data_IF_414740450566
#
_entry.id   IF_414740450566
#
_cell.length_a   1.000
_cell.length_b   1.000
_cell.length_c   1.000
_cell.angle_alpha   90.00
_cell.angle_beta   90.00
_cell.angle_gamma   90.00
#
_symmetry.space_group_name_H-M   'P 1'
#
loop_
_entity.id
_entity.type
_entity.pdbx_description
1 polymer ?
#
# COMPACT_ATOMS: atom_id res chain seq x y z
N UNK A 1 -32.55 6.21 1.92
CA UNK A 1 -31.47 5.72 2.29
C UNK A 1 -30.51 5.32 0.77
N UNK A 2 -31.36 5.10 -0.26
CA UNK A 2 -30.89 5.14 -1.47
C UNK A 2 -29.52 6.10 -1.73
N UNK A 3 -30.21 7.08 -1.82
CA UNK A 3 -29.28 8.58 -2.05
C UNK A 3 -28.19 8.68 -0.92
N UNK A 4 -28.16 7.91 0.21
CA UNK A 4 -26.54 7.91 0.56
C UNK A 4 -26.01 7.11 0.59
N UNK A 5 -26.81 5.88 0.40
CA UNK A 5 -25.90 4.71 -0.04
C UNK A 5 -24.97 4.93 -1.13
N UNK A 6 -25.51 5.86 -2.29
CA UNK A 6 -25.22 6.27 -3.84
C UNK A 6 -24.09 7.22 -3.64
N UNK A 7 -24.37 8.05 -2.07
CA UNK A 7 -23.59 9.39 -1.97
C UNK A 7 -22.26 9.01 -1.17
N UNK A 8 -21.95 7.61 -0.26
CA UNK A 8 -21.40 7.02 0.02
C UNK A 8 -20.48 6.31 -0.56
N UNK A 9 -21.06 5.62 -1.95
CA UNK A 9 -20.58 4.37 -2.41
C UNK A 9 -19.72 5.36 -4.08
N UNK A 10 -19.98 7.21 -4.07
CA UNK A 10 -19.32 7.98 -4.88
C UNK A 10 -18.73 8.47 -4.27
N UNK A 11 -18.39 8.45 -2.72
CA UNK A 11 -17.16 8.85 -1.82
C UNK A 11 -16.67 7.98 -1.82
N UNK A 12 -16.66 7.03 -2.10
CA UNK A 12 -15.99 5.62 -2.13
C UNK A 12 -14.95 5.69 -3.32
N UNK A 13 -16.16 5.91 -4.74
CA UNK A 13 -15.77 5.80 -6.18
C UNK A 13 -14.75 7.05 -6.15
N UNK A 14 -14.88 8.27 -5.68
CA UNK A 14 -14.17 9.15 -5.59
C UNK A 14 -12.73 9.17 -5.20
N UNK A 15 -12.75 8.91 -3.27
CA UNK A 15 -11.53 8.59 -2.77
C UNK A 15 -11.06 6.98 -3.75
N UNK A 16 -11.63 6.21 -4.54
CA UNK A 16 -10.44 5.42 -5.14
C UNK A 16 -9.86 6.12 -6.50
N UNK A 17 -11.16 6.77 -7.58
CA UNK A 17 -10.18 7.51 -8.48
C UNK A 17 -9.23 9.11 -8.12
N UNK A 18 -9.84 9.52 -6.58
CA UNK A 18 -8.47 10.50 -6.57
C UNK A 18 -6.94 9.28 -6.65
N UNK A 19 -7.08 8.34 -5.82
CA UNK A 19 -5.84 7.23 -5.66
C UNK A 19 -5.41 7.11 -7.17
N UNK A 20 -6.42 6.92 -8.54
CA UNK A 20 -5.81 6.49 -9.79
C UNK A 20 -5.00 8.01 -10.67
N UNK A 21 -4.91 9.39 -10.25
CA UNK A 21 -4.87 10.22 -10.76
C UNK A 21 -3.56 10.73 -10.66
N UNK A 22 -2.71 10.17 -9.88
CA UNK A 22 -0.91 10.63 -9.52
C UNK A 22 -0.36 10.00 -10.66
N UNK A 23 0.16 10.97 -11.66
CA UNK A 23 0.84 10.90 -12.63
C UNK A 23 1.95 9.40 -12.29
N UNK A 24 2.22 8.65 -12.79
CA UNK A 24 3.25 7.80 -12.22
C UNK A 24 4.81 8.13 -12.80
N UNK A 25 5.32 8.84 -11.31
CA UNK A 25 6.84 9.31 -12.18
C UNK A 25 7.52 8.11 -12.10
N UNK A 26 8.61 8.53 -13.15
CA UNK A 26 9.78 8.01 -13.73
C UNK A 26 10.92 8.36 -12.54
N UNK A 27 11.20 7.37 -11.56
CA UNK A 27 12.31 7.49 -10.45
C UNK A 27 13.45 7.37 -10.99
N UNK A 28 13.76 5.98 -12.30
CA UNK A 28 14.90 6.16 -12.44
C UNK A 28 15.34 5.98 -14.12
N UNK A 29 16.49 6.24 -14.58
CA UNK A 29 16.31 6.27 -16.28
C UNK A 29 17.47 5.36 -16.36
N UNK A 30 17.55 4.16 -17.36
CA UNK A 30 18.90 3.54 -17.90
C UNK A 30 18.53 3.50 -19.52
N UNK A 31 19.62 3.70 -19.60
CA UNK A 31 20.23 3.52 -21.18
C UNK A 31 21.00 2.29 -21.93
N UNK A 32 20.37 1.38 -22.72
CA UNK A 32 21.40 0.35 -23.54
C UNK A 32 22.09 1.15 -24.61
N UNK A 33 23.08 1.07 -24.90
CA UNK A 33 24.04 1.73 -25.96
C UNK A 33 23.71 0.51 -27.22
N UNK A 34 23.66 1.13 -28.49
CA UNK A 34 23.12 0.71 -29.79
C UNK A 34 23.56 -1.09 -30.09
N UNK A 35 23.16 -1.86 -30.43
CA UNK A 35 23.41 -3.48 -30.91
C UNK A 35 24.78 -3.29 -31.62
N UNK A 36 24.46 -2.16 -32.78
CA UNK A 36 25.98 -2.05 -33.37
C UNK A 36 26.73 -1.05 -32.26
N UNK A 37 28.11 -1.87 -31.94
CA UNK A 37 28.40 -0.74 -30.95
C UNK A 37 29.94 -0.57 -31.69
N UNK A 38 30.43 -1.40 -32.40
CA UNK A 38 31.52 -1.13 -32.82
C UNK A 38 32.04 -0.39 -34.47
N UNK A 39 32.31 0.23 -34.70
CA UNK A 39 32.81 0.76 -36.22
C UNK A 39 33.98 0.97 -36.55
N UNK A 40 34.65 1.08 -37.87
CA UNK A 40 36.31 1.33 -38.04
C UNK A 40 35.88 2.74 -37.93
N UNK A 41 37.35 3.28 -38.39
CA UNK A 41 37.52 4.27 -38.30
C UNK A 41 36.76 5.24 -40.06
N UNK A 42 36.65 4.34 -41.15
CA UNK A 42 36.27 4.96 -42.36
C UNK A 42 34.96 4.92 -41.91
N UNK A 43 33.82 4.12 -41.42
CA UNK A 43 32.64 4.15 -41.21
C UNK A 43 32.26 5.19 -40.54
N UNK A 44 33.51 5.89 -39.38
CA UNK A 44 32.77 6.95 -38.64
C UNK A 44 33.62 8.72 -39.22
N UNK A 45 34.27 8.18 -40.52
CA UNK A 45 34.78 9.52 -40.96
C UNK A 45 33.81 10.38 -41.69
N UNK A 46 32.40 9.62 -41.95
CA UNK A 46 31.59 10.07 -42.88
C UNK A 46 30.49 10.85 -41.91
N UNK A 47 30.72 10.92 -40.78
CA UNK A 47 29.73 12.18 -39.56
C UNK A 47 28.37 10.99 -39.60
N UNK A 48 28.79 10.12 -38.56
CA UNK A 48 27.43 8.91 -38.48
C UNK A 48 27.12 9.39 -37.49
N UNK A 49 25.38 9.64 -37.32
CA UNK A 49 24.63 9.91 -36.58
C UNK A 49 23.95 8.93 -35.87
N UNK A 50 23.64 8.47 -34.51
CA UNK A 50 22.88 7.94 -34.67
C UNK A 50 21.45 7.82 -34.79
N UNK A 51 20.52 6.91 -35.55
CA UNK A 51 19.23 7.34 -35.50
C UNK A 51 18.34 6.27 -34.66
N UNK A 52 17.54 6.71 -34.23
CA UNK A 52 16.42 5.73 -33.22
C UNK A 52 16.31 4.42 -33.43
N UNK A 53 16.22 4.40 -34.63
CA UNK A 53 16.10 2.77 -35.19
C UNK A 53 17.29 2.21 -34.43
N UNK A 54 18.41 2.19 -34.28
CA UNK A 54 20.00 1.87 -34.00
C UNK A 54 19.57 1.13 -32.76
N UNK A 55 18.65 0.64 -31.66
CA UNK A 55 18.80 -0.05 -30.36
C UNK A 55 19.25 1.14 -29.82
N UNK A 56 19.39 2.43 -29.50
CA UNK A 56 19.55 3.01 -28.37
C UNK A 56 18.32 2.98 -27.93
N UNK A 57 18.12 2.69 -26.86
CA UNK A 57 16.56 2.68 -25.21
C UNK A 57 17.23 3.30 -24.49
N UNK A 58 15.73 3.78 -24.01
CA UNK A 58 15.86 4.62 -22.30
C UNK A 58 14.96 3.16 -21.69
N UNK A 59 15.22 2.89 -20.47
CA UNK A 59 14.54 2.28 -19.63
C UNK A 59 14.09 2.92 -18.52
N UNK A 60 12.79 2.78 -18.31
CA UNK A 60 11.85 3.86 -16.95
C UNK A 60 11.42 3.19 -16.18
N UNK A 61 12.10 3.45 -14.73
CA UNK A 61 11.36 2.80 -13.97
C UNK A 61 10.54 3.72 -12.78
N UNK A 62 9.04 2.91 -13.00
CA UNK A 62 8.11 3.95 -12.42
C UNK A 62 7.89 4.09 -11.27
N UNK A 63 7.10 5.09 -10.00
CA UNK A 63 6.85 4.72 -8.96
C UNK A 63 5.91 3.74 -8.29
N UNK A 64 5.03 3.09 -9.13
CA UNK A 64 4.38 1.87 -9.72
C UNK A 64 5.18 0.97 -9.39
N UNK A 65 6.59 0.66 -9.65
CA UNK A 65 7.25 -0.19 -10.09
C UNK A 65 7.12 -0.53 -12.09
N UNK A 66 6.20 0.14 -12.26
CA UNK A 66 6.25 -0.46 -13.98
C UNK A 66 7.56 -0.10 -14.34
N UNK A 67 7.55 -0.81 -15.38
CA UNK A 67 9.19 -0.64 -16.60
C UNK A 67 8.70 -0.44 -17.77
N UNK A 68 8.97 0.72 -18.33
CA UNK A 68 9.01 1.23 -19.74
C UNK A 68 10.07 1.29 -20.97
N UNK A 69 10.01 0.61 -21.54
CA UNK A 69 11.54 0.63 -22.81
C UNK A 69 10.83 1.88 -23.59
N UNK A 70 11.59 3.17 -24.14
CA UNK A 70 11.37 4.26 -24.76
C UNK A 70 12.46 4.04 -25.82
N UNK A 71 12.41 4.01 -27.66
CA UNK A 71 13.57 4.34 -28.61
C UNK A 71 13.48 5.70 -28.15
N UNK A 72 15.45 5.96 -28.26
CA UNK A 72 15.88 7.13 -28.45
C UNK A 72 15.36 7.89 -29.66
N UNK A 73 14.39 9.18 -29.25
CA UNK A 73 14.39 10.12 -30.43
C UNK A 73 15.23 11.43 -30.81
N UNK A 74 15.64 11.08 -32.05
CA UNK A 74 17.11 11.71 -32.65
C UNK A 74 17.34 13.00 -32.58
N UNK A 75 16.68 13.68 -31.64
CA UNK A 75 17.00 15.01 -31.24
C UNK A 75 17.93 15.38 -29.44
N UNK A 76 19.16 15.71 -30.16
CA UNK A 76 20.08 16.07 -28.86
C UNK A 76 21.51 15.61 -29.03
N UNK A 77 21.55 14.70 -29.46
CA UNK A 77 22.76 13.65 -29.33
C UNK A 77 24.27 14.92 -29.32
N UNK A 78 24.52 14.51 -28.37
CA UNK A 78 26.26 15.43 -28.23
C UNK A 78 27.01 14.28 -28.58
N UNK A 79 27.93 15.21 -29.95
CA UNK A 79 29.04 14.56 -30.26
C UNK A 79 30.14 14.33 -29.70
N UNK A 80 30.76 13.05 -29.27
CA UNK A 80 31.89 12.14 -28.78
C UNK A 80 33.17 13.45 -28.63
N UNK A 81 33.99 13.10 -27.49
CA UNK A 81 35.46 14.02 -27.92
C UNK A 81 36.38 12.88 -28.51
N UNK A 82 36.99 12.79 -29.62
CA UNK A 82 37.65 11.57 -29.94
C UNK A 82 37.09 11.27 -31.88
N UNK A 83 38.57 10.89 -31.92
CA UNK A 83 37.73 10.13 -33.58
C UNK A 83 38.22 8.71 -33.48
N UNK A 84 38.85 7.63 -32.45
CA UNK A 84 38.99 6.36 -32.29
C UNK A 84 39.14 5.93 -31.11
N UNK A 85 39.03 4.93 -30.53
CA UNK A 85 38.99 4.12 -29.39
C UNK A 85 37.69 3.96 -28.48
N UNK A 86 37.68 3.97 -26.80
CA UNK A 86 36.10 4.19 -26.84
C UNK A 86 35.80 5.45 -26.78
N UNK A 87 34.74 5.67 -27.38
CA UNK A 87 33.59 7.08 -27.09
C UNK A 87 32.55 7.32 -26.69
N UNK A 88 32.55 8.00 -26.02
CA UNK A 88 30.79 7.96 -25.42
C UNK A 88 29.86 9.34 -25.44
N UNK A 89 29.00 9.10 -25.93
CA UNK A 89 27.87 9.67 -26.31
C UNK A 89 27.16 10.23 -25.16
N UNK A 90 26.88 11.57 -24.94
CA UNK A 90 25.61 12.05 -24.25
C UNK A 90 24.57 12.37 -24.84
N UNK A 91 23.47 11.80 -24.00
CA UNK A 91 21.65 12.09 -24.67
C UNK A 91 21.17 12.60 -23.93
N UNK A 92 20.58 13.83 -23.98
CA UNK A 92 19.63 14.53 -23.16
C UNK A 92 18.29 13.79 -23.00
N UNK A 93 17.46 13.24 -22.06
CA UNK A 93 16.41 12.73 -21.49
C UNK A 93 15.94 13.04 -20.60
N UNK A 94 14.43 13.72 -20.45
CA UNK A 94 13.97 14.15 -19.71
C UNK A 94 14.36 15.28 -18.31
N UNK A 95 15.96 16.13 -19.32
CA UNK A 95 16.22 16.99 -18.64
C UNK A 95 17.25 16.73 -17.66
N UNK A 96 17.79 14.98 -17.93
CA UNK A 96 18.82 14.42 -17.74
C UNK A 96 19.90 14.04 -18.66
N UNK A 97 21.14 14.42 -18.76
CA UNK A 97 21.97 13.64 -19.45
C UNK A 97 22.69 12.26 -19.64
N UNK A 98 22.41 11.22 -20.32
CA UNK A 98 22.76 10.00 -19.87
C UNK A 98 24.00 9.83 -21.08
N UNK A 99 24.65 8.71 -20.70
CA UNK A 99 26.03 8.19 -21.32
C UNK A 99 25.78 6.78 -21.85
N UNK A 100 26.21 6.64 -22.72
CA UNK A 100 26.11 5.05 -23.79
C UNK A 100 27.84 5.18 -24.58
N UNK A 101 28.85 4.13 -24.47
CA UNK A 101 29.51 3.93 -25.11
C UNK A 101 30.09 2.56 -26.35
N UNK A 102 30.31 3.23 -27.47
CA UNK A 102 30.54 2.59 -28.98
C UNK A 102 32.37 2.72 -29.01
N UNK A 103 32.80 1.78 -29.38
CA UNK A 103 34.36 1.93 -29.87
C UNK A 103 34.56 1.41 -31.43
N UNK A 104 35.58 2.75 -31.59
CA UNK A 104 35.65 2.77 -33.18
C UNK A 104 37.22 2.23 -33.07
N UNK A 105 37.98 1.33 -33.86
CA UNK A 105 38.86 0.15 -33.83
C UNK A 105 39.55 1.38 -34.86
N UNK A 106 40.50 1.44 -33.86
CA UNK A 106 41.88 2.34 -34.55
C UNK A 106 42.64 1.42 -35.46
N UNK A 107 42.96 2.00 -36.74
CA UNK A 107 43.71 1.44 -37.67
C UNK A 107 45.04 0.60 -37.19
N UNK A 108 45.76 1.04 -36.36
CA UNK A 108 46.84 0.51 -35.90
C UNK A 108 46.91 -0.62 -35.24
N UNK A 109 45.64 -1.03 -34.70
CA UNK A 109 45.40 -2.18 -34.12
C UNK A 109 46.14 -3.76 -34.66
N UNK A 110 46.67 -4.41 -34.13
CA UNK A 110 47.12 -5.85 -34.92
C UNK A 110 45.84 -6.67 -34.71
N UNK A 111 45.21 -7.45 -35.54
CA UNK A 111 43.83 -8.61 -35.62
C UNK A 111 44.26 -9.47 -34.48
N UNK A 112 45.95 -9.83 -33.41
CA UNK A 112 45.84 -10.30 -32.41
C UNK A 112 45.63 -9.49 -31.29
N UNK A 113 45.30 -8.34 -31.15
CA UNK A 113 45.10 -7.62 -29.81
C UNK A 113 43.48 -8.24 -29.59
N UNK A 114 43.65 -8.89 -28.53
CA UNK A 114 42.48 -9.63 -27.63
C UNK A 114 42.48 -8.76 -26.55
N UNK A 115 42.49 -7.79 -26.11
CA UNK A 115 42.29 -7.29 -25.08
C UNK A 115 40.84 -6.47 -25.01
N UNK A 116 40.44 -6.32 -23.40
CA UNK A 116 38.90 -6.10 -23.34
C UNK A 116 38.61 -4.29 -23.45
N UNK A 117 38.14 -4.01 -24.22
CA UNK A 117 38.43 -2.25 -24.33
C UNK A 117 37.31 -1.87 -23.81
N UNK A 118 35.99 -2.44 -23.80
CA UNK A 118 34.64 -2.14 -23.96
C UNK A 118 33.71 -3.08 -23.36
N UNK A 119 32.98 -2.74 -22.01
CA UNK A 119 31.99 -4.50 -21.78
C UNK A 119 30.55 -2.86 -21.65
N UNK A 120 29.68 -3.60 -22.53
CA UNK A 120 28.04 -2.87 -22.60
C UNK A 120 27.31 -4.13 -21.95
N UNK A 121 26.00 -3.76 -21.40
CA UNK A 121 24.94 -4.54 -20.76
C UNK A 121 23.74 -3.98 -21.67
N UNK A 122 23.09 -5.08 -22.09
CA UNK A 122 21.91 -5.24 -22.67
C UNK A 122 20.74 -5.10 -21.99
N UNK A 123 20.08 -4.31 -21.44
CA UNK A 123 19.45 -4.41 -19.77
C UNK A 123 17.85 -4.94 -20.54
N UNK A 124 17.22 -5.65 -19.99
CA UNK A 124 15.92 -6.10 -20.24
C UNK A 124 15.46 -5.53 -18.77
N UNK A 125 13.67 -5.09 -18.98
CA UNK A 125 12.94 -4.42 -18.42
C UNK A 125 13.36 -5.09 -16.70
N UNK A 126 13.33 -6.25 -16.58
CA UNK A 126 13.50 -7.61 -15.59
C UNK A 126 15.00 -7.39 -14.77
N UNK A 127 15.93 -6.70 -15.82
CA UNK A 127 16.77 -6.39 -14.84
C UNK A 127 17.45 -5.43 -14.20
N UNK A 128 16.72 -4.24 -14.46
CA UNK A 128 16.81 -2.64 -14.00
C UNK A 128 16.12 -3.02 -12.60
N UNK A 129 15.15 -3.47 -12.43
CA UNK A 129 14.38 -3.22 -10.94
C UNK A 129 14.45 -4.50 -10.39
N UNK A 130 13.70 -4.63 -8.96
CA UNK A 130 13.67 -5.20 -8.32
C UNK A 130 12.55 -4.98 -7.30
N UNK A 131 11.99 -5.32 -6.45
CA UNK A 131 11.32 -5.73 -5.46
C UNK A 131 11.93 -5.65 -4.04
N UNK A 132 11.37 -4.58 -2.84
CA UNK A 132 11.98 -4.87 -1.63
C UNK A 132 11.85 -6.46 -1.09
N UNK A 133 13.05 -6.58 -0.53
CA UNK A 133 13.35 -8.16 -0.17
C UNK A 133 13.59 -9.21 -1.62
N UNK A 134 13.50 -8.48 -2.80
CA UNK A 134 14.25 -9.33 -4.18
C UNK A 134 15.65 -8.83 -4.46
N UNK A 135 15.94 -9.82 -4.94
CA UNK A 135 17.50 -10.02 -5.74
C UNK A 135 17.40 -9.18 -7.01
N UNK A 136 18.80 -9.18 -7.85
CA UNK A 136 18.91 -8.95 -9.44
C UNK A 136 18.39 -10.05 -10.10
N UNK A 137 17.82 -9.26 -10.89
CA UNK A 137 17.31 -10.56 -12.17
C UNK A 137 18.35 -11.04 -13.20
N UNK A 138 19.12 -11.62 -13.76
CA UNK A 138 19.61 -11.51 -14.49
C UNK A 138 19.01 -12.21 -15.99
N UNK A 139 17.57 -12.74 -16.01
CA UNK A 139 16.93 -13.46 -16.82
C UNK A 139 16.83 -12.55 -17.86
N UNK A 140 17.74 -12.98 -19.31
CA UNK A 140 17.64 -12.20 -20.77
C UNK A 140 18.46 -11.03 -21.22
N UNK A 141 19.38 -11.40 -19.64
CA UNK A 141 20.90 -10.10 -19.83
C UNK A 141 22.07 -10.74 -20.75
N UNK A 142 21.66 -9.97 -21.31
CA UNK A 142 23.21 -9.93 -22.89
C UNK A 142 24.60 -8.98 -22.12
N UNK A 143 25.80 -9.69 -22.08
CA UNK A 143 26.64 -8.58 -21.73
C UNK A 143 27.59 -9.02 -23.65
N UNK A 144 27.46 -7.92 -23.86
CA UNK A 144 28.54 -7.14 -24.87
C UNK A 144 30.10 -7.10 -24.59
N UNK A 145 30.48 -7.85 -24.79
CA UNK A 145 32.38 -8.01 -24.65
C UNK A 145 32.97 -7.90 -26.08
N UNK A 146 33.85 -6.38 -26.35
CA UNK A 146 33.65 -5.81 -27.25
C UNK A 146 35.70 -5.74 -27.13
N UNK A 147 36.90 -6.43 -28.08
CA UNK A 147 38.30 -6.28 -27.99
C UNK A 147 38.46 -5.21 -28.81
N UNK A 148 39.84 -5.06 -28.19
CA UNK A 148 40.49 -3.96 -29.40
C UNK A 148 40.41 -4.37 -30.63
N UNK A 149 40.59 -5.60 -30.82
CA UNK A 149 40.63 -6.33 -32.87
C UNK A 149 38.96 -5.94 -33.26
N UNK A 150 38.15 -5.17 -32.33
CA UNK A 150 36.96 -5.12 -32.71
C UNK A 150 36.51 -6.66 -32.97
N UNK A 151 36.48 -7.58 -32.68
CA UNK A 151 35.53 -8.97 -32.02
C UNK A 151 34.60 -8.36 -31.22
N UNK A 152 33.50 -9.01 -31.03
CA UNK A 152 32.58 -8.91 -29.95
C UNK A 152 31.69 -9.95 -29.75
N UNK A 153 31.81 -10.34 -28.43
CA UNK A 153 31.78 -11.53 -28.06
C UNK A 153 30.04 -11.48 -27.23
N UNK A 154 29.53 -12.21 -26.91
CA UNK A 154 27.98 -12.09 -26.61
C UNK A 154 27.86 -13.14 -25.45
N UNK A 155 27.92 -12.66 -24.48
CA UNK A 155 27.75 -14.03 -23.23
C UNK A 155 26.12 -13.79 -22.82
N UNK A 156 25.52 -14.42 -22.26
CA UNK A 156 24.59 -14.61 -21.88
C UNK A 156 24.43 -14.71 -20.21
N UNK A 157 24.17 -13.91 -19.28
CA UNK A 157 24.25 -13.94 -18.06
C UNK A 157 23.58 -15.26 -17.23
N UNK A 158 22.50 -15.74 -18.19
CA UNK A 158 22.17 -17.03 -17.33
C UNK A 158 23.36 -18.44 -17.12
N UNK A 159 24.12 -18.34 -18.51
CA UNK A 159 25.25 -19.13 -18.38
C UNK A 159 26.57 -18.78 -17.79
N UNK A 160 26.48 -17.68 -17.13
CA UNK A 160 27.98 -17.04 -16.55
C UNK A 160 27.45 -16.50 -15.52
N UNK A 161 26.61 -17.14 -14.37
CA UNK A 161 26.28 -16.17 -13.95
C UNK A 161 27.70 -16.36 -12.09
N UNK A 162 28.80 -16.85 -12.23
CA UNK A 162 29.60 -16.73 -11.49
C UNK A 162 30.90 -15.63 -11.98
N UNK A 163 30.09 -15.30 -13.00
CA UNK A 163 31.26 -13.84 -13.13
C UNK A 163 30.26 -12.35 -12.86
N UNK A 164 29.01 -12.79 -11.87
CA UNK A 164 28.56 -11.53 -11.47
C UNK A 164 28.30 -11.60 -10.39
N UNK A 165 28.39 -10.45 -9.09
CA UNK A 165 27.95 -10.23 -7.87
C UNK A 165 27.82 -8.95 -7.71
N UNK A 166 26.39 -9.03 -6.46
CA UNK A 166 25.89 -7.88 -5.91
C UNK A 166 27.09 -7.51 -4.57
N UNK A 167 28.16 -7.70 -4.78
CA UNK A 167 28.90 -6.68 -3.49
C UNK A 167 28.32 -7.31 -2.48
N UNK A 168 27.36 -8.24 -2.15
CA UNK A 168 26.94 -9.15 -0.71
C UNK A 168 26.00 -7.82 -0.44
N UNK A 169 25.14 -7.45 -1.40
CA UNK A 169 23.68 -6.97 -1.22
C UNK A 169 22.62 -8.01 -0.68
N UNK A 170 22.23 -7.67 0.64
CA UNK A 170 21.14 -9.03 1.24
C UNK A 170 20.23 -8.08 1.11
N UNK A 171 18.88 -8.47 0.25
CA UNK A 171 17.87 -7.70 0.92
C UNK A 171 17.42 -7.54 1.86
N UNK A 172 17.48 -8.41 3.31
CA UNK A 172 17.11 -8.09 4.28
C UNK A 172 17.59 -8.22 5.35
N UNK A 173 18.91 -7.50 5.11
CA UNK A 173 19.68 -7.20 6.56
C UNK A 173 19.20 -6.47 7.19
N UNK A 174 19.63 -6.15 8.72
CA UNK A 174 18.98 -5.34 9.96
C UNK A 174 18.94 -3.99 9.60
N UNK A 175 19.88 -3.26 8.59
CA UNK A 175 20.00 -2.29 8.30
C UNK A 175 19.24 -1.99 7.10
N UNK A 176 18.32 -3.02 6.73
CA UNK A 176 17.04 -2.56 5.55
C UNK A 176 17.44 -2.00 4.42
N UNK A 177 17.00 -2.42 3.37
CA UNK A 177 16.40 -2.46 1.92
C UNK A 177 15.72 -1.15 2.31
N UNK A 178 15.65 0.32 1.74
CA UNK A 178 14.57 0.95 1.34
C UNK A 178 14.36 1.29 -0.37
N UNK A 179 13.05 1.21 -0.11
CA UNK A 179 12.34 1.63 -1.64
C UNK A 179 12.81 2.91 -1.73
N UNK A 180 12.91 2.65 -3.40
CA UNK A 180 13.75 3.95 -4.11
C UNK A 180 15.29 4.00 -3.93
N UNK A 181 15.60 3.12 -3.98
CA UNK A 181 17.30 3.22 -3.70
C UNK A 181 18.06 1.89 -4.83
N UNK A 182 19.26 2.14 -4.94
CA UNK A 182 19.71 1.18 -6.46
C UNK A 182 21.10 0.85 -5.77
N UNK A 183 21.11 -0.43 -5.88
CA UNK A 183 22.69 -1.09 -5.84
C UNK A 183 23.06 -1.81 -6.96
N UNK A 184 24.48 -1.80 -6.84
CA UNK A 184 25.45 -2.04 -8.09
C UNK A 184 25.75 -3.72 -7.97
N UNK A 185 25.29 -4.22 -9.35
CA UNK A 185 25.38 -5.54 -9.93
C UNK A 185 27.09 -5.63 -10.84
N UNK A 186 28.54 -6.11 -10.00
CA UNK A 186 29.41 -6.29 -10.33
C UNK A 186 29.49 -6.86 -11.81
N UNK A 187 29.79 -6.99 -12.54
CA UNK A 187 30.06 -8.43 -13.88
C UNK A 187 31.86 -8.43 -14.05
N UNK A 188 32.33 -9.41 -13.61
CA UNK A 188 34.17 -9.64 -13.81
C UNK A 188 34.36 -10.58 -14.79
N UNK A 189 35.04 -10.28 -16.07
CA UNK A 189 35.34 -11.21 -16.26
C UNK A 189 36.96 -10.74 -17.20
N UNK A 190 37.55 -11.95 -17.72
CA UNK A 190 38.89 -12.21 -18.01
C UNK A 190 39.96 -10.61 -17.49
N UNK A 191 39.84 -10.27 -16.02
CA UNK A 191 40.30 -9.15 -15.25
C UNK A 191 39.49 -7.72 -15.53
N UNK A 192 39.16 -7.59 -16.84
CA UNK A 192 37.56 -6.48 -16.87
C UNK A 192 36.70 -6.46 -15.65
N UNK A 193 36.29 -5.19 -15.28
CA UNK A 193 34.92 -4.94 -14.61
C UNK A 193 33.69 -4.24 -14.96
N UNK A 194 32.70 -4.30 -14.76
CA UNK A 194 32.05 -3.19 -15.38
C UNK A 194 30.68 -3.75 -14.48
N UNK A 195 30.17 -2.64 -14.20
CA UNK A 195 28.99 -2.36 -13.41
C UNK A 195 27.61 -1.92 -13.51
N UNK A 196 26.50 -2.68 -13.76
CA UNK A 196 24.82 -1.58 -13.71
C UNK A 196 24.33 -1.92 -12.66
N UNK A 197 23.10 -0.89 -12.11
CA UNK A 197 22.34 -0.61 -10.98
C UNK A 197 21.24 -1.46 -11.38
N UNK A 198 20.63 -1.76 -10.25
CA UNK A 198 19.33 -2.34 -10.15
C UNK A 198 18.56 -1.41 -9.42
N UNK A 199 17.17 -1.54 -9.88
CA UNK A 199 16.29 0.00 -8.75
C UNK A 199 15.61 -0.68 -7.90
N UNK A 200 15.22 -0.49 -6.93
CA UNK A 200 14.18 -1.28 -5.81
C UNK A 200 13.23 -0.52 -5.93
N UNK A 201 11.81 -1.27 -5.77
CA UNK A 201 10.84 -0.09 -6.27
C UNK A 201 9.52 -1.56 -5.49
N UNK A 202 8.64 -0.76 -4.89
CA UNK A 202 7.28 -1.47 -4.27
C UNK A 202 7.59 -1.77 -3.06
N UNK A 203 8.08 -1.16 -2.38
CA UNK A 203 8.14 -0.88 -0.92
C UNK A 203 7.34 0.34 -0.52
N UNK A 204 6.91 0.45 0.28
CA UNK A 204 6.06 1.66 1.15
C UNK A 204 7.49 2.89 1.48
N UNK A 205 7.31 4.06 1.16
CA UNK A 205 8.33 4.93 1.23
C UNK A 205 7.86 5.11 3.02
N UNK A 206 9.61 5.21 3.84
CA UNK A 206 9.62 5.26 5.07
C UNK A 206 8.49 7.09 5.63
N UNK A 207 8.78 6.78 7.11
CA UNK A 207 8.21 8.06 7.02
C UNK A 207 8.82 9.03 7.94
N UNK A 208 8.86 10.00 6.60
CA UNK A 208 9.53 11.41 6.76
C UNK A 208 8.58 12.12 6.93
N UNK A 209 8.87 13.72 7.42
CA UNK A 209 8.15 14.68 7.46
C UNK A 209 8.17 16.21 6.06
N UNK A 210 9.41 15.61 5.23
CA UNK A 210 10.22 16.42 4.69
C UNK A 210 8.67 15.71 2.94
N UNK A 211 8.44 14.76 3.20
CA UNK A 211 7.37 14.19 2.24
C UNK A 211 5.70 14.10 2.59
N UNK A 212 5.82 14.42 3.96
CA UNK A 212 4.78 14.17 4.02
C UNK A 212 3.18 15.32 3.74
N UNK A 213 1.94 14.15 2.91
CA UNK A 213 1.01 15.17 3.14
C UNK A 213 -0.09 15.40 4.14
N UNK A 214 -0.64 16.28 3.85
CA UNK A 214 -1.57 16.82 4.49
C UNK A 214 -1.64 15.49 5.46
N UNK A 215 -2.62 14.39 5.52
CA UNK A 215 -2.90 13.71 6.04
C UNK A 215 -1.77 12.44 6.79
N UNK A 216 -0.59 12.78 6.58
CA UNK A 216 0.27 12.04 7.19
C UNK A 216 0.92 13.00 8.65
N UNK A 217 0.66 14.59 7.81
CA UNK A 217 1.08 14.99 8.64
C UNK A 217 -0.33 15.22 10.64
N UNK A 218 -1.33 15.15 10.26
CA UNK A 218 -2.47 15.42 11.01
C UNK A 218 -2.76 14.17 11.77
N UNK A 219 -2.66 12.59 10.72
CA UNK A 219 -2.81 11.23 11.54
C UNK A 219 -1.45 10.67 11.55
N UNK A 220 -0.71 10.51 10.46
CA UNK A 220 0.02 9.28 10.30
C UNK A 220 1.29 9.49 11.40
N UNK A 221 1.94 10.59 11.18
CA UNK A 221 3.25 11.38 11.97
C UNK A 221 2.81 10.87 13.78
N UNK A 222 1.53 11.74 13.91
CA UNK A 222 1.04 11.58 15.70
C UNK A 222 1.09 9.74 15.88
N UNK A 223 0.68 9.49 15.30
CA UNK A 223 0.52 7.96 15.66
C UNK A 223 1.89 6.97 15.60
N UNK A 224 2.49 7.22 14.38
CA UNK A 224 3.86 6.87 14.33
C UNK A 224 4.64 7.62 15.43
N UNK A 225 4.91 8.85 16.46
CA UNK A 225 5.53 9.40 17.10
C UNK A 225 4.78 8.38 18.46
N UNK A 226 3.22 7.87 19.00
CA UNK A 226 3.17 7.56 19.96
C UNK A 226 3.60 6.16 19.70
N UNK A 227 3.89 5.65 18.65
CA UNK A 227 4.32 3.92 18.48
C UNK A 227 6.19 4.04 18.56
N UNK A 228 6.44 4.87 18.06
CA UNK A 228 8.15 4.77 18.76
C UNK A 228 8.43 5.36 20.02
N UNK A 229 7.80 6.23 20.76
CA UNK A 229 7.75 6.61 21.94
C UNK A 229 7.51 4.97 22.88
N UNK A 230 6.09 4.70 22.80
CA UNK A 230 6.50 3.26 23.66
C UNK A 230 7.26 2.04 23.27
N UNK A 231 7.58 1.91 22.17
CA UNK A 231 8.40 0.90 21.03
C UNK A 231 10.17 1.36 21.91
N UNK A 232 10.16 2.56 22.36
CA UNK A 232 11.72 3.43 22.52
C UNK A 232 12.07 2.63 24.27
N UNK A 233 10.87 3.19 24.98
CA UNK A 233 10.72 2.90 26.03
C UNK A 233 11.04 1.30 26.69
N UNK A 234 10.02 0.39 25.47
CA UNK A 234 10.31 -1.21 26.16
C UNK A 234 11.38 -1.88 24.81
N UNK A 235 12.53 -1.49 25.22
CA UNK A 235 13.51 -1.91 24.39
C UNK A 235 13.29 -2.24 23.14
N UNK A 236 13.00 -0.55 22.35
CA UNK A 236 13.04 -0.55 20.72
C UNK A 236 11.99 -1.65 20.04
N UNK A 237 10.98 -2.13 21.03
CA UNK A 237 10.24 -3.07 20.64
C UNK A 237 8.87 -2.76 20.01
N UNK A 238 9.32 -2.97 18.58
CA UNK A 238 7.57 -3.05 17.70
C UNK A 238 6.38 -2.87 18.20
N UNK A 239 6.51 -4.58 18.69
CA UNK A 239 5.13 -5.17 19.28
C UNK A 239 4.56 -4.07 20.23
N UNK A 240 5.27 -3.80 21.19
CA UNK A 240 4.66 -2.99 22.34
C UNK A 240 4.32 -1.89 21.76
N UNK A 241 4.99 -1.28 20.88
CA UNK A 241 4.78 0.16 20.24
C UNK A 241 3.38 -0.06 19.74
N UNK A 242 3.07 -1.00 19.10
CA UNK A 242 1.85 -1.37 18.13
C UNK A 242 0.84 -1.65 19.06
N UNK A 243 1.24 -2.19 19.94
CA UNK A 243 -0.17 -2.77 21.26
C UNK A 243 -0.65 -1.33 21.90
N UNK A 244 0.41 -0.49 22.45
CA UNK A 244 0.01 0.56 23.61
C UNK A 244 -0.32 1.51 22.42
N UNK A 245 -0.01 1.84 21.21
CA UNK A 245 -0.72 3.20 20.43
C UNK A 245 -2.18 2.40 19.89
N UNK A 246 -2.47 1.17 19.71
CA UNK A 246 -3.57 0.73 19.64
C UNK A 246 -4.72 0.91 20.50
N UNK A 247 -4.05 0.60 21.63
CA UNK A 247 -4.65 0.63 22.92
C UNK A 247 -5.12 2.48 23.52
N UNK A 248 -4.24 3.32 23.04
CA UNK A 248 -4.18 4.32 22.97
C UNK A 248 -5.40 5.44 22.16
N UNK A 249 -5.40 4.76 20.82
CA UNK A 249 -5.69 5.48 20.15
C UNK A 249 -7.08 4.87 19.63
N UNK A 250 -7.64 3.53 20.34
CA UNK A 250 -9.10 3.21 20.55
C UNK A 250 -9.67 3.87 21.20
N UNK A 251 -9.09 3.90 22.68
CA UNK A 251 -9.61 4.27 23.43
C UNK A 251 -10.13 5.97 23.64
N UNK A 252 -8.77 6.81 22.76
CA UNK A 252 -9.50 8.00 22.67
C UNK A 252 -10.69 8.10 21.52
N UNK A 253 -10.78 6.89 20.49
CA UNK A 253 -11.91 6.92 19.71
C UNK A 253 -13.07 6.29 20.73
N UNK A 254 -13.04 5.96 21.84
CA UNK A 254 -14.26 5.74 22.44
C UNK A 254 -15.48 6.44 22.81
N UNK A 255 -15.48 7.71 22.87
CA UNK A 255 -16.39 8.84 23.02
C UNK A 255 -17.44 8.67 21.53
N UNK A 256 -16.70 8.53 20.56
CA UNK A 256 -17.51 8.24 19.25
C UNK A 256 -17.94 6.84 19.14
N UNK A 257 -17.71 5.44 19.66
CA UNK A 257 -17.93 4.61 19.88
C UNK A 257 -19.60 4.58 20.97
N UNK A 258 -19.24 5.07 21.62
CA UNK A 258 -20.25 5.36 22.84
C UNK A 258 -21.45 6.05 22.09
N UNK A 259 -21.65 7.28 21.52
CA UNK A 259 -22.35 7.79 20.86
C UNK A 259 -23.26 7.24 19.94
N UNK A 260 -22.21 6.19 18.75
CA UNK A 260 -22.89 5.16 18.06
C UNK A 260 -23.51 4.45 18.69
N UNK A 261 -23.31 3.68 19.54
CA UNK A 261 -23.84 2.52 20.73
C UNK A 261 -25.65 3.76 20.80
N UNK A 262 -25.22 4.66 21.50
CA UNK A 262 -26.65 5.51 21.75
C UNK A 262 -27.70 5.64 20.42
N UNK A 263 -26.85 6.13 19.54
CA UNK A 263 -27.74 6.22 18.43
C UNK A 263 -28.31 4.64 17.99
N UNK A 264 -27.79 3.96 17.65
CA UNK A 264 -28.31 2.20 17.47
C UNK A 264 -29.38 1.56 19.04
N UNK A 265 -29.30 2.40 19.89
CA UNK A 265 -30.48 2.35 20.87
C UNK A 265 -31.69 2.98 20.95
N UNK A 266 -31.19 4.15 20.08
CA UNK A 266 -32.42 5.57 19.78
C UNK A 266 -33.56 4.91 19.10
N UNK A 267 -32.68 4.03 18.22
CA UNK A 267 -33.10 3.29 16.43
C UNK A 267 -33.41 2.46 17.03
N UNK A 268 -33.54 1.34 17.64
CA UNK A 268 -33.85 0.08 18.16
C UNK A 268 -35.19 0.72 19.03
N UNK A 269 -35.22 1.59 19.71
CA UNK A 269 -36.70 2.13 20.73
C UNK A 269 -37.51 3.07 19.07
N UNK A 270 -37.26 3.44 18.84
CA UNK A 270 -37.96 4.26 17.11
C UNK A 270 -38.38 3.12 16.20
N UNK A 271 -37.97 1.74 16.23
CA UNK A 271 -38.18 1.00 15.39
C UNK A 271 -39.68 0.77 15.10
N UNK A 272 -40.87 0.30 16.20
CA UNK A 272 -41.76 -0.06 16.18
C UNK A 272 -42.67 1.41 15.51
N UNK A 273 -42.33 2.87 15.71
CA UNK A 273 -42.90 3.90 14.83
C UNK A 273 -42.91 3.70 13.82
N UNK A 274 -41.33 3.59 13.48
CA UNK A 274 -40.76 3.88 11.73
C UNK A 274 -41.30 2.52 11.10
N UNK A 275 -42.12 1.38 11.38
CA UNK A 275 -42.71 0.71 10.74
C UNK A 275 -44.04 0.75 10.44
N UNK A 276 -44.84 1.60 11.87
CA UNK A 276 -45.87 1.87 11.65
C UNK A 276 -46.26 2.79 10.21
N UNK A 277 -45.20 4.09 10.29
CA UNK A 277 -44.59 4.49 9.08
C UNK A 277 -45.13 4.45 7.75
N UNK A 278 -44.11 3.31 7.40
CA UNK A 278 -43.10 2.57 6.49
C UNK A 278 -44.61 1.83 6.04
N UNK A 279 -45.56 1.31 7.35
CA UNK A 279 -46.29 0.28 7.04
C UNK A 279 -47.70 1.00 6.15
N UNK A 280 -48.03 2.07 6.72
CA UNK A 280 -49.27 3.01 6.23
C UNK A 280 -48.59 3.56 5.05
N UNK A 281 -47.29 3.86 3.96
CA UNK A 281 -47.25 3.92 2.87
C UNK A 281 -46.68 3.21 1.83
N UNK A 282 -46.70 1.41 2.47
CA UNK A 282 -46.53 0.28 1.40
C UNK A 282 -46.95 0.40 0.55
N UNK A 283 -48.06 0.40 0.39
CA UNK A 283 -49.06 0.72 -0.80
C UNK A 283 -48.89 1.37 -1.81
N UNK A 284 -48.42 2.95 -1.41
CA UNK A 284 -48.16 3.92 -1.98
C UNK A 284 -47.10 4.50 -2.76
N UNK A 285 -46.95 4.33 -4.19
CA UNK A 285 -45.65 4.77 -4.87
C UNK A 285 -45.73 5.78 -5.34
N UNK A 286 -46.69 6.93 -5.74
CA UNK A 286 -46.30 7.74 -5.71
C UNK A 286 -45.36 8.83 -5.34
N UNK A 287 -44.93 10.17 -6.10
CA UNK A 287 -43.93 10.71 -5.61
C UNK A 287 -44.24 11.38 -4.22
N UNK A 288 -45.71 11.78 -4.20
CA UNK A 288 -46.33 13.09 -3.16
C UNK A 288 -45.87 11.86 -1.98
N UNK A 289 -46.81 11.01 -1.40
CA UNK A 289 -46.83 9.95 -0.71
C UNK A 289 -44.99 9.62 -0.26
N UNK A 290 -44.52 9.74 -1.05
CA UNK A 290 -42.95 8.84 -0.77
C UNK A 290 -42.16 10.26 0.25
N UNK A 291 -42.55 11.59 -0.41
CA UNK A 291 -42.11 12.50 0.48
C UNK A 291 -43.21 13.01 1.70
N UNK A 292 -43.94 12.70 1.91
CA UNK A 292 -44.91 12.46 3.31
C UNK A 292 -44.65 11.36 4.18
N UNK A 293 -44.04 10.05 3.55
CA UNK A 293 -43.15 9.19 4.10
C UNK A 293 -42.20 9.97 4.78
N UNK A 294 -41.07 10.79 3.98
CA UNK A 294 -40.26 11.25 4.70
C UNK A 294 -39.88 11.84 5.68
N UNK A 295 -40.96 12.50 5.19
CA UNK A 295 -41.83 13.99 6.59
C UNK A 295 -41.81 13.36 7.96
N UNK A 296 -42.65 12.41 7.59
CA UNK A 296 -43.16 11.35 8.89
C UNK A 296 -41.94 10.86 9.55
N UNK A 297 -40.87 10.21 9.03
CA UNK A 297 -40.14 9.74 9.68
C UNK A 297 -39.16 10.61 10.03
N UNK A 298 -39.30 11.82 9.15
CA UNK A 298 -38.03 12.78 10.18
C UNK A 298 -38.80 13.44 11.61
N UNK A 299 -40.33 13.06 11.50
CA UNK A 299 -40.52 13.44 12.67
C UNK A 299 -40.38 12.40 13.92
N UNK A 300 -40.48 11.15 13.62
CA UNK A 300 -40.03 10.29 14.44
C UNK A 300 -38.22 9.85 15.09
N UNK A 301 -37.56 10.52 13.73
CA UNK A 301 -36.38 10.79 14.24
C UNK A 301 -35.91 11.67 15.45
N UNK A 302 -36.76 13.48 15.20
CA UNK A 302 -36.44 14.10 16.23
C UNK A 302 -37.14 14.05 17.17
N UNK A 303 -38.46 12.86 17.42
CA UNK A 303 -39.37 12.59 19.07
C UNK A 303 -37.91 12.04 19.57
N UNK A 304 -37.49 10.60 19.10
CA UNK A 304 -36.23 9.68 19.88
C UNK A 304 -34.84 10.49 19.74
N UNK A 305 -34.74 11.98 19.23
CA UNK A 305 -33.31 12.47 19.22
C UNK A 305 -32.67 11.82 18.04
N UNK A 306 -32.81 10.69 17.36
CA UNK A 306 -32.29 10.57 16.49
C UNK A 306 -31.43 11.31 15.49
N UNK A 307 -29.95 12.03 15.38
CA UNK A 307 -29.29 12.48 14.61
C UNK A 307 -29.08 11.68 13.14
N UNK A 308 -29.81 12.64 12.37
CA UNK A 308 -28.95 11.08 10.74
C UNK A 308 -27.55 11.65 10.36
N UNK A 309 -26.83 12.65 11.13
CA UNK A 309 -25.33 12.77 10.93
C UNK A 309 -24.70 11.43 11.82
N UNK A 310 -25.49 10.90 12.88
CA UNK A 310 -24.78 10.13 13.98
C UNK A 310 -24.39 8.64 13.33
N UNK A 311 -25.16 8.58 11.69
CA UNK A 311 -25.05 7.53 10.89
C UNK A 311 -23.58 7.76 10.56
N UNK A 312 -23.23 8.64 10.07
CA UNK A 312 -21.56 8.53 9.52
C UNK A 312 -20.22 8.32 10.67
N UNK A 313 -20.88 8.46 12.34
CA UNK A 313 -19.86 8.44 13.46
C UNK A 313 -19.01 7.21 12.67
N UNK A 314 -19.59 5.80 12.43
CA UNK A 314 -18.77 4.58 11.78
C UNK A 314 -17.56 5.14 10.80
N UNK A 315 -18.17 6.15 9.80
CA UNK A 315 -17.06 6.35 8.95
C UNK A 315 -15.62 7.67 9.36
N UNK A 316 -16.03 7.63 10.14
CA UNK A 316 -15.06 8.46 11.00
C UNK A 316 -13.59 7.52 11.80
N UNK A 317 -13.92 6.30 11.73
CA UNK A 317 -13.03 5.27 11.96
C UNK A 317 -12.33 5.12 10.66
N UNK A 318 -12.72 5.01 9.65
CA UNK A 318 -12.04 4.89 8.50
C UNK A 318 -10.05 5.46 8.59
N UNK A 319 -10.49 7.05 8.40
CA UNK A 319 -9.24 7.89 8.54
C UNK A 319 -7.83 7.32 9.73
N UNK A 320 -8.25 6.80 10.94
CA UNK A 320 -7.51 6.53 11.83
C UNK A 320 -7.62 4.87 11.56
N UNK A 321 -7.64 4.06 10.67
CA UNK A 321 -7.78 2.81 10.43
C UNK A 321 -6.49 3.23 9.06
N UNK A 322 -6.83 3.93 8.35
CA UNK A 322 -5.72 4.03 7.81
C UNK A 322 -4.45 4.61 7.97
N UNK A 323 -4.16 5.37 8.48
CA UNK A 323 -3.52 5.84 9.65
C UNK A 323 -2.29 5.16 10.41
N UNK A 324 -3.15 4.07 11.24
CA UNK A 324 -2.67 2.87 11.59
C UNK A 324 -2.05 2.10 11.02
N UNK A 325 -2.57 1.80 9.80
CA UNK A 325 -2.21 0.57 8.45
C UNK A 325 -0.95 1.55 7.88
N UNK A 326 -0.87 2.31 7.97
CA UNK A 326 0.11 3.59 6.80
C UNK A 326 1.05 3.34 7.95
N UNK A 327 1.23 3.09 9.05
CA UNK A 327 1.81 3.08 10.12
C UNK A 327 2.67 2.20 10.38
N UNK A 328 2.03 1.00 10.85
CA UNK A 328 2.32 -0.19 10.56
C UNK A 328 3.10 -0.81 9.36
N UNK A 329 2.75 -0.17 8.40
CA UNK A 329 3.81 -0.71 7.35
C UNK A 329 5.23 -0.27 6.94
N UNK A 330 5.33 1.32 7.37
CA UNK A 330 6.30 2.08 7.01
C UNK A 330 7.18 2.31 8.27
N UNK A 331 6.91 2.67 9.30
CA UNK A 331 7.50 2.96 10.83
C UNK A 331 8.72 2.42 10.85
N UNK A 332 8.69 0.73 10.66
CA UNK A 332 10.23 -0.09 10.72
C UNK A 332 10.73 0.26 9.13
N UNK A 333 10.73 0.86 8.33
CA UNK A 333 11.70 0.93 6.84
C UNK A 333 12.54 1.90 7.38
N UNK A 334 13.80 1.26 7.24
CA UNK A 334 14.99 2.30 7.51
C UNK A 334 15.13 3.67 7.04
N UNK A 335 15.88 4.14 7.68
CA UNK A 335 16.01 5.87 7.00
C UNK A 335 14.41 6.46 7.57
N UNK A 336 13.81 6.06 7.58
CA UNK A 336 12.26 6.66 8.56
C UNK A 336 12.68 7.14 9.72
N UNK A 337 12.39 8.51 10.20
CA UNK A 337 12.61 9.11 11.48
C UNK A 337 12.15 8.28 12.82
N UNK A 338 11.55 7.98 12.51
CA UNK A 338 11.43 7.14 14.35
C UNK A 338 11.79 4.88 14.01
N UNK A 339 12.41 4.86 12.85
CA UNK A 339 12.65 3.34 12.67
C UNK A 339 13.45 2.99 13.69
N UNK A 340 14.62 3.08 14.05
CA UNK A 340 15.38 3.11 14.93
C UNK A 340 14.99 2.79 16.61
N UNK A 341 13.79 3.48 16.84
CA UNK A 341 12.95 3.32 18.48
C UNK A 341 12.13 2.41 18.08
N UNK A 342 12.03 1.30 17.08
CA UNK A 342 11.09 0.10 16.78
C UNK A 342 11.79 -0.87 16.26
N UNK A 343 13.41 -0.52 16.24
CA UNK A 343 14.21 -1.53 15.18
C UNK A 343 13.87 -3.04 16.21
N UNK A 344 13.35 -3.16 17.39
CA UNK A 344 13.31 -4.69 17.62
C UNK A 344 11.87 -5.24 17.24
N UNK A 345 12.01 -6.35 16.16
CA UNK A 345 10.96 -6.23 15.32
C UNK A 345 9.64 -7.38 15.65
N UNK A 346 11.35 -7.96 16.43
CA UNK A 346 10.94 -10.09 16.86
C UNK A 346 9.70 -9.87 17.99
N UNK A 347 8.76 -10.38 18.03
CA UNK A 347 7.50 -11.13 18.87
C UNK A 347 7.30 -12.30 19.22
N UNK A 348 7.57 -13.05 20.26
CA UNK A 348 7.11 -15.04 20.28
C UNK A 348 8.04 -15.45 19.17
N UNK A 349 9.17 -15.12 18.79
CA UNK A 349 9.86 -15.88 17.70
C UNK A 349 9.40 -15.52 15.97
N UNK A 350 7.90 -14.61 16.24
CA UNK A 350 7.69 -13.99 14.88
C UNK A 350 8.38 -13.12 14.31
N UNK A 351 9.07 -12.30 13.34
CA UNK A 351 10.19 -11.38 12.96
C UNK A 351 8.36 -10.43 12.48
N UNK A 352 8.10 -9.42 12.97
CA UNK A 352 7.05 -8.54 12.36
C UNK A 352 6.87 -7.73 11.52
N UNK A 353 8.91 -7.44 10.36
CA UNK A 353 9.09 -6.29 9.74
C UNK A 353 8.73 -7.80 8.40
N UNK A 354 8.71 -8.59 8.39
CA UNK A 354 7.96 -9.77 7.49
C UNK A 354 7.11 -9.98 6.83
N UNK A 355 7.13 -9.93 5.90
CA UNK A 355 5.87 -9.88 4.01
C UNK A 355 5.53 -11.36 4.00
N UNK A 356 4.87 -12.17 4.23
CA UNK A 356 4.26 -13.38 3.57
C UNK A 356 4.94 -14.33 3.77
N UNK A 357 5.22 -14.58 5.60
CA UNK A 357 6.15 -15.42 6.44
C UNK A 357 5.40 -16.70 5.95
N UNK A 358 5.24 -17.29 4.98
CA UNK A 358 4.61 -18.90 4.48
C UNK A 358 3.27 -19.67 6.10
N UNK A 359 3.85 -20.17 6.86
CA UNK A 359 2.71 -20.62 7.19
C UNK A 359 2.66 -19.85 9.16
N UNK A 360 3.60 -18.84 9.18
CA UNK A 360 3.12 -18.04 10.31
C UNK A 360 2.18 -17.19 10.18
N UNK A 361 2.11 -16.50 8.55
CA UNK A 361 1.20 -15.45 8.22
C UNK A 361 -0.05 -16.24 8.57
N UNK A 362 -0.52 -17.74 7.34
CA UNK A 362 -1.69 -18.41 7.88
C UNK A 362 -2.07 -18.37 9.07
N UNK A 363 -1.16 -18.90 9.62
CA UNK A 363 -1.94 -18.88 11.08
C UNK A 363 -2.51 -17.71 11.77
N UNK A 364 -1.77 -16.26 11.20
CA UNK A 364 -1.74 -15.36 12.10
C UNK A 364 -3.15 -14.72 11.10
N UNK A 365 -3.19 -15.11 10.20
CA UNK A 365 -4.63 -14.35 9.35
C UNK A 365 -5.86 -15.42 9.73
N UNK A 366 -5.11 -16.72 10.19
CA UNK A 366 -6.43 -17.25 10.76
C UNK A 366 -7.46 -17.01 12.50
N UNK A 367 -6.54 -16.43 12.80
CA UNK A 367 -6.27 -15.71 14.39
C UNK A 367 -6.95 -14.29 14.08
N UNK A 368 -6.71 -13.89 13.34
CA UNK A 368 -7.56 -12.42 12.77
C UNK A 368 -8.48 -12.92 11.89
N UNK A 369 -9.30 -13.82 11.66
CA UNK A 369 -10.45 -13.70 11.31
C UNK A 369 -11.29 -14.59 12.07
N UNK A 370 -10.70 -15.47 13.15
CA UNK A 370 -11.59 -15.90 13.99
C UNK A 370 -11.56 -14.71 15.17
N UNK A 371 -10.63 -14.26 15.79
CA UNK A 371 -11.25 -12.66 16.33
C UNK A 371 -12.12 -11.57 15.31
N UNK A 372 -12.21 -11.62 14.80
CA UNK A 372 -12.81 -11.05 13.83
C UNK A 372 -14.45 -11.13 13.68
N UNK A 373 -14.84 -12.59 13.14
CA UNK A 373 -15.91 -13.28 12.61
C UNK A 373 -16.33 -13.22 14.37
N UNK A 374 -15.45 -13.46 15.46
CA UNK A 374 -15.92 -13.42 17.13
C UNK A 374 -16.93 -12.20 17.31
N UNK A 375 -16.35 -11.21 17.09
CA UNK A 375 -16.61 -9.70 16.96
C UNK A 375 -17.76 -9.28 16.32
N UNK A 376 -17.68 -9.98 14.91
CA UNK A 376 -19.05 -9.34 13.92
C UNK A 376 -20.15 -10.18 14.62
N UNK A 377 -20.03 -11.77 14.75
CA UNK A 377 -21.12 -12.26 15.45
C UNK A 377 -21.67 -11.62 17.07
N UNK A 378 -20.66 -11.21 17.50
CA UNK A 378 -21.05 -10.22 19.01
C UNK A 378 -22.08 -9.02 18.60
N UNK A 379 -21.35 -8.24 17.10
CA UNK A 379 -22.00 -7.43 16.68
C UNK A 379 -23.34 -7.03 16.35
N UNK A 380 -23.46 -8.11 15.93
CA UNK A 380 -24.95 -8.65 15.22
C UNK A 380 -26.05 -9.16 16.22
N UNK A 381 -25.53 -9.30 17.35
CA UNK A 381 -26.43 -10.12 18.53
C UNK A 381 -27.68 -9.21 18.61
N UNK A 382 -28.55 -9.69 18.39
CA UNK A 382 -29.69 -8.50 19.20
C UNK A 382 -29.67 -8.13 20.55
N UNK A 383 -29.68 -7.09 21.10
CA UNK A 383 -29.42 -7.00 22.43
C UNK A 383 -30.82 -7.57 23.37
N UNK A 384 -30.84 -7.86 24.44
CA UNK A 384 -32.04 -8.48 25.15
C UNK A 384 -33.57 -7.79 24.63
N UNK A 385 -32.94 -5.86 25.17
CA UNK A 385 -34.16 -5.28 24.81
C UNK A 385 -35.20 -5.31 23.26
N UNK A 386 -34.40 -5.76 22.11
CA UNK A 386 -34.41 -5.98 21.03
C UNK A 386 -35.23 -7.12 20.72
N UNK A 387 -35.16 -8.22 21.52
CA UNK A 387 -35.29 -9.34 21.15
C UNK A 387 -36.41 -9.84 20.55
N UNK A 388 -37.48 -9.00 21.15
CA UNK A 388 -39.35 -9.11 20.84
C UNK A 388 -39.79 -8.48 19.91
N UNK A 389 -38.50 -7.77 19.12
CA UNK A 389 -39.37 -7.12 17.71
C UNK A 389 -38.87 -7.61 16.91
N UNK A 390 -39.86 -8.79 16.25
CA UNK A 390 -40.07 -8.86 14.84
C UNK A 390 -40.07 -8.06 14.21
N UNK A 391 -39.65 -8.00 13.15
CA UNK A 391 -40.04 -6.82 11.53
C UNK A 391 -40.60 -7.68 10.51
N UNK A 392 -42.17 -7.84 10.48
CA UNK A 392 -42.41 -8.22 9.50
C UNK A 392 -42.79 -7.42 8.11
N UNK A 393 -41.62 -6.52 7.71
CA UNK A 393 -41.47 -6.23 6.55
C UNK A 393 -40.41 -6.76 5.70
N UNK A 394 -40.68 -7.24 4.86
CA UNK A 394 -39.64 -8.19 3.86
C UNK A 394 -38.32 -7.68 3.60
N UNK A 395 -38.53 -5.70 3.48
CA UNK A 395 -37.55 -5.28 2.51
C UNK A 395 -36.22 -5.12 3.87
N UNK A 396 -37.23 -5.09 5.55
CA UNK A 396 -35.98 -4.90 6.35
C UNK A 396 -35.41 -6.63 6.61
N UNK A 397 -36.03 -7.68 6.86
CA UNK A 397 -35.51 -8.97 6.82
C UNK A 397 -33.86 -8.87 5.93
N UNK A 398 -34.23 -8.12 4.35
CA UNK A 398 -33.88 -8.60 3.22
C UNK A 398 -31.90 -7.55 3.45
N UNK A 399 -32.72 -6.46 3.91
CA UNK A 399 -31.53 -5.47 4.65
C UNK A 399 -30.61 -6.27 5.72
N UNK A 400 -31.07 -6.91 6.92
CA UNK A 400 -30.63 -7.84 7.72
C UNK A 400 -29.70 -8.86 7.16
N UNK A 401 -30.42 -9.69 6.26
CA UNK A 401 -29.56 -10.51 5.15
C UNK A 401 -28.65 -9.82 4.79
N UNK A 402 -28.47 -8.94 3.87
CA UNK A 402 -27.19 -8.29 3.15
C UNK A 402 -26.15 -7.70 3.92
N UNK A 403 -26.39 -7.30 4.93
CA UNK A 403 -25.41 -6.63 6.41
C UNK A 403 -24.70 -7.92 7.01
N UNK A 404 -25.68 -9.38 6.83
CA UNK A 404 -24.48 -10.20 7.37
C UNK A 404 -23.76 -10.75 6.19
N UNK A 405 -24.04 -10.79 4.90
CA UNK A 405 -22.83 -11.21 3.94
C UNK A 405 -21.52 -10.40 3.71
N UNK A 406 -22.32 -9.06 3.87
CA UNK A 406 -21.04 -7.89 3.95
C UNK A 406 -20.36 -8.21 4.76
N UNK A 407 -20.74 -8.34 6.41
CA UNK A 407 -19.87 -8.73 7.31
C UNK A 407 -18.58 -9.73 7.31
N UNK A 408 -19.04 -10.97 6.86
CA UNK A 408 -18.86 -11.99 6.32
C UNK A 408 -18.04 -11.83 5.26
N UNK A 409 -18.08 -11.04 4.28
CA UNK A 409 -17.25 -10.94 3.16
C UNK A 409 -15.89 -9.51 3.91
N UNK A 410 -16.40 -8.96 4.64
CA UNK A 410 -14.87 -8.52 5.58
C UNK A 410 -14.29 -9.00 5.92
N UNK A 411 -14.77 -10.18 7.04
CA UNK A 411 -13.50 -10.92 7.83
C UNK A 411 -13.36 -11.82 6.63
N UNK A 412 -13.14 -12.15 5.10
CA UNK A 412 -12.54 -12.93 4.51
C UNK A 412 -11.34 -11.50 4.12
N UNK A 413 -11.86 -10.84 3.48
CA UNK A 413 -10.88 -9.24 3.02
C UNK A 413 -10.17 -9.53 4.20
N UNK A 414 -10.00 -9.01 5.59
CA UNK A 414 -9.49 -9.01 6.75
C UNK A 414 -8.39 -9.77 6.85
N UNK A 415 -8.94 -11.03 6.36
CA UNK A 415 -7.74 -12.18 6.36
C UNK A 415 -6.93 -12.33 5.42
N UNK A 416 -7.20 -11.76 4.27
CA UNK A 416 -6.34 -11.82 2.54
C UNK A 416 -5.48 -10.31 3.48
N UNK A 417 -5.65 -9.04 3.70
CA UNK A 417 -4.91 -8.03 3.78
C UNK A 417 -4.12 -8.44 5.22
N UNK A 418 -4.19 -9.24 6.06
CA UNK A 418 -3.10 -9.61 7.79
C UNK A 418 -2.47 -10.82 6.73
N UNK A 419 -2.86 -11.42 5.83
CA UNK A 419 -1.84 -12.64 5.29
C UNK A 419 -0.63 -11.67 4.85
N UNK A 420 -0.57 -10.68 4.36
CA UNK A 420 0.85 -9.85 3.56
C UNK A 420 1.83 -8.71 4.58
N UNK A 421 1.42 -8.92 5.61
CA UNK A 421 2.15 -8.48 6.83
C UNK A 421 1.90 -9.01 8.20
N UNK A 422 3.07 -9.48 8.43
CA UNK A 422 3.10 -10.61 10.31
C UNK A 422 2.44 -9.24 11.15
N UNK A 423 3.40 -7.91 10.84
CA UNK A 423 2.65 -6.71 11.79
C UNK A 423 1.15 -6.16 11.99
N UNK A 424 0.76 -6.42 10.95
CA UNK A 424 -0.51 -6.34 10.27
C UNK A 424 -1.87 -7.08 11.12
N UNK A 425 -1.39 -7.69 10.93
CA UNK A 425 -1.73 -9.09 11.54
C UNK A 425 -1.95 -9.18 13.01
N UNK A 426 -1.03 -8.85 13.85
CA UNK A 426 -0.60 -8.47 15.45
C UNK A 426 -1.45 -7.24 14.94
N UNK A 427 -1.43 -6.15 14.72
CA UNK A 427 -2.29 -4.95 14.76
C UNK A 427 -3.80 -4.87 15.04
N UNK A 428 -4.59 -5.91 13.88
CA UNK A 428 -5.70 -6.44 13.95
C UNK A 428 -5.91 -7.24 15.07
N UNK A 429 -5.47 -8.17 15.81
CA UNK A 429 -5.31 -9.19 16.80
C UNK A 429 -5.48 -8.27 17.65
N UNK A 430 -4.86 -7.55 18.30
CA UNK A 430 -5.10 -6.57 19.39
C UNK A 430 -6.18 -5.47 19.27
N UNK A 431 -6.29 -5.35 17.83
CA UNK A 431 -7.39 -4.27 17.67
C UNK A 431 -8.66 -4.81 17.86
N UNK A 432 -8.83 -6.12 17.59
CA UNK A 432 -10.26 -7.09 17.38
C UNK A 432 -10.29 -7.52 19.13
N UNK A 433 -9.29 -7.89 19.94
CA UNK A 433 -9.68 -8.21 21.41
C UNK A 433 -10.06 -7.10 22.07
N UNK A 434 -9.44 -5.56 22.05
CA UNK A 434 -9.89 -4.30 22.15
C UNK A 434 -11.38 -4.30 21.99
N UNK A 435 -11.61 -4.61 20.77
CA UNK A 435 -13.07 -3.99 20.60
C UNK A 435 -13.99 -4.95 20.81
N UNK A 436 -13.98 -6.39 21.14
CA UNK A 436 -14.62 -7.28 22.04
C UNK A 436 -14.80 -6.68 23.18
N UNK A 437 -13.97 -6.50 23.76
CA UNK A 437 -14.15 -5.87 25.30
C UNK A 437 -14.73 -4.80 25.56
N UNK A 438 -14.42 -3.47 25.00
CA UNK A 438 -15.37 -2.01 24.22
C UNK A 438 -16.70 -2.90 23.87
N UNK A 439 -16.81 -3.41 23.15
CA UNK A 439 -18.34 -3.73 22.68
C UNK A 439 -19.19 -4.59 24.06
N UNK A 440 -18.48 -5.60 24.50
CA UNK A 440 -19.62 -5.73 25.68
C UNK A 440 -19.61 -4.72 26.58
N UNK A 441 -18.78 -4.29 27.00
CA UNK A 441 -19.00 -3.19 28.02
C UNK A 441 -20.25 -1.66 27.18
N UNK A 442 -19.66 -1.50 26.13
CA UNK A 442 -21.11 -0.66 25.66
C UNK A 442 -22.41 -1.43 25.86
N UNK A 443 -22.15 -2.52 25.31
CA UNK A 443 -23.84 -3.24 25.37
C UNK A 443 -24.32 -3.21 27.11
N UNK A 444 -23.14 -3.34 27.93
CA UNK A 444 -23.55 -3.65 29.11
C UNK A 444 -24.32 -2.34 29.89
N UNK A 445 -23.82 -1.25 29.48
CA UNK A 445 -23.85 0.12 29.52
C UNK A 445 -25.34 0.44 28.90
N UNK A 446 -25.70 0.32 27.69
CA UNK A 446 -26.95 -0.01 26.74
C UNK A 446 -27.66 -0.35 27.22
N UNK A 447 -27.71 -1.92 28.07
CA UNK A 447 -28.90 -2.46 28.69
C UNK A 447 -29.53 -1.78 30.07
N UNK A 448 -28.76 -1.52 30.61
CA UNK A 448 -28.73 -0.53 32.10
C UNK A 448 -29.66 0.44 31.95
N UNK A 449 -29.12 1.62 30.83
CA UNK A 449 -29.98 2.57 30.01
C UNK A 449 -30.95 2.78 30.09
N UNK A 450 -30.72 1.59 29.08
CA UNK A 450 -32.53 0.99 28.28
C UNK A 450 -33.65 0.91 29.49
N UNK A 451 -32.88 0.05 30.41
CA UNK A 451 -33.81 -0.69 32.22
C UNK A 451 -34.03 0.95 32.65
N UNK A 452 -33.08 1.57 33.12
CA UNK A 452 -33.71 2.86 33.65
C UNK A 452 -34.87 3.85 32.92
N UNK A 453 -34.54 4.33 31.65
CA UNK A 453 -35.52 4.52 29.97
C UNK A 453 -36.84 4.00 30.71
N UNK A 454 -37.07 2.34 30.87
CA UNK A 454 -38.46 1.67 30.29
C UNK A 454 -39.01 2.15 32.02
N UNK A 455 -38.48 1.82 33.26
CA UNK A 455 -38.30 2.21 34.58
C UNK A 455 -39.16 4.17 34.70
N UNK A 456 -38.44 4.70 34.12
CA UNK A 456 -38.76 6.09 34.43
C UNK A 456 -40.59 6.62 33.38
N UNK A 457 -40.79 5.59 32.07
CA UNK A 457 -41.72 5.98 31.78
C UNK A 457 -43.14 5.36 32.27
N UNK A 458 -42.55 3.88 32.93
CA UNK A 458 -43.81 3.12 33.99
C UNK A 458 -43.69 4.11 35.09
N UNK A 459 -43.06 4.82 35.57
CA UNK A 459 -43.04 5.62 36.92
C UNK A 459 -43.57 7.07 36.48
N UNK A 460 -43.63 7.42 35.19
CA UNK A 460 -44.05 8.50 34.24
C UNK A 460 -45.70 8.36 33.88
N UNK A 461 -45.88 7.51 33.55
CA UNK A 461 -47.12 6.73 33.32
C UNK A 461 -47.86 6.57 34.37
N UNK A 462 -47.79 6.28 35.12
CA UNK A 462 -48.36 6.43 37.01
C UNK A 462 -48.98 7.66 37.68
N UNK A 463 -48.11 8.42 37.11
CA UNK A 463 -48.42 10.09 37.63
C UNK A 463 -49.23 10.80 36.82
N UNK A 464 -50.24 10.21 35.65
CA UNK A 464 -50.81 10.77 34.94
C UNK A 464 -52.47 10.17 35.35
#
# INVERSE_FOLDING_TARGET
MKKIIVMASVMLVLFVLSSCTQEDVVLKTYVNAPIKMVYTEAEFADGYVFKGDEGVTFINVKQSGAVETVPLDNQGINEPTGDTGVLTYRVPYSDVLYDFSIYVVPNDVGANDTEIVLVNFMLAEANVRTNVGGTENLEGLDVYVVRANGSVEILSAEDHLDKFSNNGFEPLQEDGFVSNEAFEVTFSYEGFTANFEVFVTGGEAPIHSEDAGFFDWILVIPVAFLTQLFGGIFGNSFAVGILITTLIVRTLAWPIYAKSNDLSLKMNLAQPEMQRVQNKYATRKDPQSQQQMQMEMMGVYKKYGINVLGCLLPFLQMPIFIAMYSVVRRITIPGGMYSEQVSNTMFFGINLANTNDGITAIILAGIVGATMFTLQRLAMKKPSYAKNVVSPNPQAQQSQQTMKYVSYFMVIMMMFISYQSNALAIYWIFGNVYSLTQTIINRKLSEKKHAKLKEKELLGGLAK
#
